data_IF_726601629184
#
_entry.id   IF_726601629184
#
_cell.length_a   1.000
_cell.length_b   1.000
_cell.length_c   1.000
_cell.angle_alpha   90.00
_cell.angle_beta   90.00
_cell.angle_gamma   90.00
#
_symmetry.space_group_name_H-M   'P 1'
#
loop_
_entity.id
_entity.type
_entity.pdbx_description
1 polymer ?
#
# COMPACT_ATOMS: atom_id res chain seq x y z
N UNK A 1 -19.17 -7.18 6.16
CA UNK A 1 -19.73 -7.54 6.71
C UNK A 1 -18.20 -8.32 8.10
N UNK A 2 -18.22 -7.47 9.07
CA UNK A 2 -17.30 -7.53 10.29
C UNK A 2 -16.50 -8.74 10.14
N UNK A 3 -15.44 -8.82 10.51
CA UNK A 3 -14.49 -10.06 10.94
C UNK A 3 -15.33 -11.16 11.84
N UNK A 4 -16.17 -10.34 13.11
CA UNK A 4 -17.00 -11.19 13.95
C UNK A 4 -18.16 -12.02 13.71
N UNK A 5 -18.67 -11.08 12.76
CA UNK A 5 -19.99 -11.69 11.79
C UNK A 5 -19.46 -12.48 10.61
N UNK A 6 -18.65 -13.16 10.31
CA UNK A 6 -18.04 -13.76 9.34
C UNK A 6 -17.88 -15.23 9.72
N UNK A 7 -17.14 -14.94 11.33
CA UNK A 7 -16.59 -16.17 12.20
C UNK A 7 -17.98 -16.58 12.57
N UNK A 8 -18.90 -16.10 13.63
CA UNK A 8 -19.92 -16.46 13.78
C UNK A 8 -21.06 -16.82 12.99
N UNK A 9 -20.77 -16.93 11.75
CA UNK A 9 -21.88 -16.88 10.78
C UNK A 9 -22.03 -18.53 10.27
N UNK A 10 -20.37 -18.98 10.68
CA UNK A 10 -19.87 -20.44 10.01
C UNK A 10 -20.90 -21.41 10.95
N UNK A 11 -21.09 -22.62 10.11
CA UNK A 11 -21.00 -23.77 10.80
C UNK A 11 -20.17 -24.17 12.19
N UNK A 12 -20.98 -24.73 13.10
CA UNK A 12 -19.86 -24.61 14.26
C UNK A 12 -18.73 -25.56 13.79
N UNK A 13 -19.28 -26.83 13.01
CA UNK A 13 -18.15 -27.73 13.00
C UNK A 13 -16.30 -27.24 12.33
N UNK A 14 -17.02 -25.56 11.56
CA UNK A 14 -15.94 -25.00 10.86
C UNK A 14 -15.54 -24.21 11.77
N UNK A 15 -16.33 -23.90 12.40
CA UNK A 15 -15.78 -22.70 13.50
C UNK A 15 -14.55 -23.52 14.68
N UNK A 16 -15.12 -24.77 15.07
CA UNK A 16 -13.97 -25.74 15.66
C UNK A 16 -12.36 -26.18 15.00
N UNK A 17 -13.45 -26.51 13.34
CA UNK A 17 -11.99 -26.84 12.60
C UNK A 17 -11.16 -25.41 12.51
N UNK A 18 -11.52 -24.21 12.51
CA UNK A 18 -10.76 -23.21 12.52
C UNK A 18 -9.68 -22.78 13.66
N UNK A 19 -10.97 -23.14 15.00
CA UNK A 19 -10.02 -22.69 15.86
C UNK A 19 -8.98 -23.95 16.06
N UNK A 20 -9.45 -25.17 15.93
CA UNK A 20 -8.50 -26.48 16.23
C UNK A 20 -6.58 -26.35 15.04
N UNK A 21 -7.50 -25.61 14.06
CA UNK A 21 -6.03 -25.96 13.21
C UNK A 21 -5.10 -24.42 13.20
N UNK A 22 -5.63 -23.52 14.15
CA UNK A 22 -5.12 -22.24 14.50
C UNK A 22 -4.06 -23.14 15.52
N UNK A 23 -4.73 -23.55 16.58
CA UNK A 23 -4.02 -24.18 18.01
C UNK A 23 -3.04 -25.21 17.45
N UNK A 24 -2.95 -25.70 16.55
CA UNK A 24 -2.04 -26.61 15.53
C UNK A 24 -0.66 -25.95 14.89
N UNK A 25 -0.74 -24.26 14.59
CA UNK A 25 -0.18 -23.70 14.40
C UNK A 25 -0.07 -23.93 12.57
N UNK A 26 -1.03 -24.13 11.98
CA UNK A 26 -1.52 -24.43 10.76
C UNK A 26 -1.55 -23.00 9.91
N UNK A 27 -0.86 -22.84 9.31
CA UNK A 27 -0.79 -21.86 8.19
C UNK A 27 -2.38 -21.12 7.69
N UNK A 28 -2.41 -19.66 7.90
CA UNK A 28 -3.75 -19.24 7.28
C UNK A 28 -4.03 -19.18 5.89
N UNK A 29 -3.49 -19.30 5.09
CA UNK A 29 -3.29 -19.15 3.87
C UNK A 29 -3.92 -20.74 3.09
N UNK A 30 -3.00 -21.60 3.98
CA UNK A 30 -3.54 -23.42 3.62
C UNK A 30 -4.75 -23.66 4.45
N UNK A 31 -5.32 -22.86 5.48
CA UNK A 31 -6.22 -22.99 5.81
C UNK A 31 -7.60 -22.34 4.87
N UNK A 32 -7.16 -21.48 4.56
CA UNK A 32 -8.64 -20.60 4.02
C UNK A 32 -8.52 -20.87 2.19
N UNK A 33 -7.50 -22.16 1.60
CA UNK A 33 -7.89 -22.93 0.66
C UNK A 33 -8.16 -23.89 1.09
N UNK A 34 -8.54 -24.72 2.34
CA UNK A 34 -9.32 -26.15 2.32
C UNK A 34 -10.38 -25.71 2.74
N UNK A 35 -10.98 -24.18 3.32
CA UNK A 35 -12.43 -24.08 3.21
C UNK A 35 -13.09 -23.39 1.94
N UNK A 36 -12.57 -23.01 1.36
CA UNK A 36 -12.93 -22.34 -0.30
C UNK A 36 -13.15 -23.41 -1.22
N UNK A 37 -12.08 -24.89 -0.80
CA UNK A 37 -12.42 -25.98 -1.46
C UNK A 37 -13.23 -26.59 -1.40
N UNK A 38 -13.34 -27.38 0.29
CA UNK A 38 -14.43 -28.12 0.46
C UNK A 38 -15.69 -27.41 1.29
N UNK A 39 -15.11 -26.51 1.90
CA UNK A 39 -15.99 -25.77 2.36
C UNK A 39 -17.06 -24.98 1.44
N UNK A 40 -16.74 -25.04 0.65
CA UNK A 40 -17.50 -24.04 -0.17
C UNK A 40 -17.84 -22.39 -0.15
N UNK A 41 -16.72 -22.26 1.09
CA UNK A 41 -16.94 -20.97 1.40
C UNK A 41 -16.67 -19.65 0.71
N UNK A 42 -16.82 -18.42 0.62
CA UNK A 42 -16.51 -17.59 -0.41
C UNK A 42 -14.83 -16.94 0.84
N UNK A 43 -14.05 -16.66 -0.73
CA UNK A 43 -12.64 -16.25 0.42
C UNK A 43 -13.41 -14.80 0.67
N UNK A 44 -14.07 -14.25 1.18
CA UNK A 44 -14.28 -13.22 2.20
C UNK A 44 -14.59 -13.50 2.98
N UNK A 45 -15.31 -14.64 3.50
CA UNK A 45 -15.96 -14.53 4.39
C UNK A 45 -14.66 -16.24 5.54
N UNK A 46 -14.08 -16.66 4.55
CA UNK A 46 -12.78 -17.77 4.75
C UNK A 46 -11.75 -16.62 5.84
N UNK A 47 -11.39 -15.66 5.12
CA UNK A 47 -10.37 -15.06 5.37
C UNK A 47 -10.51 -13.95 6.61
N UNK A 48 -12.00 -13.74 6.63
CA UNK A 48 -12.58 -12.84 7.55
C UNK A 48 -12.81 -13.58 9.34
N UNK A 49 -13.27 -14.67 8.59
CA UNK A 49 -13.50 -15.85 9.89
C UNK A 49 -12.29 -16.62 10.49
N UNK A 50 -11.09 -16.83 9.95
CA UNK A 50 -9.97 -17.05 9.93
C UNK A 50 -9.15 -16.22 10.72
N UNK A 51 -9.02 -14.79 10.49
CA UNK A 51 -8.18 -13.57 10.66
C UNK A 51 -9.15 -13.55 12.09
N UNK A 52 -10.52 -13.42 12.61
CA UNK A 52 -11.10 -13.27 13.67
C UNK A 52 -10.74 -14.20 14.70
N UNK A 53 -11.06 -15.65 14.33
CA UNK A 53 -10.48 -16.70 15.12
C UNK A 53 -9.41 -16.76 15.99
N UNK A 54 -8.34 -16.45 14.89
CA UNK A 54 -6.45 -16.09 15.31
C UNK A 54 -6.68 -14.99 16.27
N UNK A 55 -7.01 -13.80 16.12
CA UNK A 55 -7.26 -12.49 16.90
C UNK A 55 -7.90 -13.42 18.21
N UNK A 56 -9.48 -14.22 18.46
CA UNK A 56 -9.43 -14.16 19.66
C UNK A 56 -8.61 -15.27 20.65
N UNK A 57 -8.11 -16.34 19.62
CA UNK A 57 -7.37 -17.43 20.30
C UNK A 57 -5.82 -16.65 20.87
N UNK A 58 -5.04 -15.67 19.97
CA UNK A 58 -3.50 -15.50 20.40
C UNK A 58 -3.64 -14.07 20.70
N UNK A 59 -4.65 -13.32 20.93
CA UNK A 59 -5.18 -12.12 20.94
C UNK A 59 -3.99 -11.18 19.56
N UNK A 60 -3.43 -10.10 19.13
CA UNK A 60 -3.47 -9.69 18.32
C UNK A 60 -1.76 -10.74 17.97
N UNK A 61 -1.42 -11.29 17.36
CA UNK A 61 -0.24 -12.49 17.12
C UNK A 61 0.74 -11.62 18.30
N UNK A 62 1.56 -12.05 18.83
CA UNK A 62 2.50 -11.43 19.67
C UNK A 62 3.90 -11.49 19.13
N UNK A 63 3.63 -12.38 17.55
CA UNK A 63 4.93 -11.86 16.71
C UNK A 63 4.25 -11.70 14.95
N UNK A 64 3.22 -11.02 15.13
CA UNK A 64 2.33 -10.18 14.14
C UNK A 64 3.24 -8.98 13.72
N UNK A 65 4.17 -8.87 12.76
CA UNK A 65 4.83 -7.34 12.62
C UNK A 65 3.90 -6.53 12.56
N UNK A 66 4.39 -5.36 13.31
CA UNK A 66 3.92 -4.34 13.59
C UNK A 66 3.50 -3.88 11.68
N UNK A 67 2.40 -3.69 11.26
CA UNK A 67 1.72 -2.98 9.93
C UNK A 67 1.64 -1.19 10.35
N UNK A 68 2.04 -0.52 9.07
CA UNK A 68 1.48 0.49 8.81
C UNK A 68 0.70 0.79 8.89
N UNK A 69 -0.59 1.54 9.69
CA UNK A 69 -1.82 1.74 9.85
C UNK A 69 -2.49 3.12 9.92
N UNK A 70 -3.12 3.22 9.69
CA UNK A 70 -4.23 4.31 9.46
C UNK A 70 -5.29 4.25 10.20
N UNK A 71 -5.61 5.03 11.22
CA UNK A 71 -6.69 5.39 12.33
C UNK A 71 -7.61 5.37 11.91
N UNK A 72 -8.60 4.93 11.39
CA UNK A 72 -9.97 5.38 10.58
C UNK A 72 -11.06 5.11 11.71
N UNK A 73 -10.95 5.41 12.88
CA UNK A 73 -11.79 5.70 14.00
C UNK A 73 -11.93 7.19 13.92
N UNK A 74 -11.57 8.37 13.73
CA UNK A 74 -12.29 9.52 13.26
C UNK A 74 -11.85 9.70 11.46
N UNK A 75 -12.85 10.70 11.42
CA UNK A 75 -12.68 10.96 9.91
C UNK A 75 -11.36 11.93 9.54
N UNK A 76 -11.30 12.83 10.82
CA UNK A 76 -10.32 13.84 10.34
C UNK A 76 -8.91 13.43 11.74
N UNK A 77 -8.02 13.27 10.88
CA UNK A 77 -6.68 12.82 11.45
C UNK A 77 -5.73 13.78 11.86
N UNK A 78 -5.12 14.36 13.35
CA UNK A 78 -4.18 15.36 13.79
C UNK A 78 -2.61 14.83 13.18
N UNK A 79 -2.01 15.09 12.46
CA UNK A 79 -0.66 14.56 12.37
C UNK A 79 -0.09 16.44 13.00
N UNK A 80 1.44 15.93 13.37
CA UNK A 80 2.35 17.09 13.73
C UNK A 80 2.17 18.66 13.48
N UNK A 81 1.73 19.10 12.27
CA UNK A 81 1.77 20.20 11.95
C UNK A 81 0.53 20.07 10.65
N UNK A 82 -0.06 19.75 10.46
CA UNK A 82 -1.85 19.62 10.03
C UNK A 82 -2.99 18.60 10.26
N UNK A 83 -4.15 18.84 10.08
CA UNK A 83 -5.07 18.16 10.04
C UNK A 83 -5.38 17.12 8.78
N UNK A 84 -5.54 16.26 8.63
CA UNK A 84 -5.54 15.56 7.42
C UNK A 84 -7.25 14.71 7.45
N UNK A 85 -7.83 14.57 6.52
CA UNK A 85 -9.31 14.33 6.38
C UNK A 85 -9.03 12.78 5.31
N UNK A 86 -10.01 11.86 6.15
CA UNK A 86 -10.47 10.91 5.57
C UNK A 86 -11.87 10.70 4.54
N UNK A 87 -11.32 10.25 3.45
CA UNK A 87 -12.53 10.73 2.08
C UNK A 87 -13.26 9.68 1.91
N UNK A 88 -12.65 8.35 2.27
CA UNK A 88 -13.11 7.09 2.06
C UNK A 88 -12.11 5.96 2.57
N UNK A 89 -12.88 4.89 2.84
CA UNK A 89 -11.75 4.00 3.31
C UNK A 89 -12.40 2.50 2.85
N UNK A 90 -11.76 1.15 3.13
CA UNK A 90 -12.19 0.30 2.26
C UNK A 90 -10.87 -0.63 3.37
N UNK A 91 -11.58 -1.83 3.96
CA UNK A 91 -11.33 -2.48 4.94
C UNK A 91 -10.88 -3.94 4.82
N UNK A 92 -10.89 -3.92 3.35
CA UNK A 92 -9.86 -5.33 2.74
C UNK A 92 -10.03 -5.80 1.38
N UNK A 93 -8.76 -5.10 0.86
CA UNK A 93 -7.66 -4.47 1.05
C UNK A 93 -7.52 -3.22 2.00
N UNK A 94 -6.60 -3.06 2.91
CA UNK A 94 -6.62 -2.01 3.61
C UNK A 94 -6.35 -0.87 2.40
N UNK A 95 -7.17 0.23 2.13
CA UNK A 95 -7.39 1.25 0.88
C UNK A 95 -7.56 2.53 2.02
N UNK A 96 -7.28 3.32 2.11
CA UNK A 96 -7.33 4.61 2.54
C UNK A 96 -7.44 5.93 1.94
N UNK A 97 -8.13 6.62 1.08
CA UNK A 97 -8.09 7.82 0.73
C UNK A 97 -7.97 8.96 1.28
N UNK A 98 -7.26 10.12 1.61
CA UNK A 98 -6.40 11.09 2.72
C UNK A 98 -6.93 12.35 1.92
N UNK A 99 -7.62 13.25 2.33
CA UNK A 99 -8.00 14.57 1.79
C UNK A 99 -7.28 15.82 2.54
N UNK A 100 -6.27 16.39 1.95
CA UNK A 100 -5.47 17.88 2.35
C UNK A 100 -4.38 17.00 2.46
N UNK A 101 -3.58 15.73 2.52
CA UNK A 101 -2.23 15.43 3.37
C UNK A 101 -1.54 16.27 3.20
N UNK A 102 -1.03 17.34 2.04
CA UNK A 102 0.09 18.14 1.23
C UNK A 102 -1.02 19.69 1.37
N UNK A 103 -0.33 20.91 1.19
CA UNK A 103 -0.83 21.47 0.75
C UNK A 103 -0.48 21.79 -0.59
N UNK A 104 -0.91 22.71 -1.19
CA UNK A 104 -1.02 22.92 -2.77
C UNK A 104 0.72 23.93 -2.75
N UNK A 105 0.95 24.54 -1.60
CA UNK A 105 2.60 25.20 -1.47
C UNK A 105 3.69 23.58 -1.68
N UNK A 106 3.23 23.05 -0.55
CA UNK A 106 4.19 21.63 -0.71
C UNK A 106 4.26 20.84 -1.96
N UNK A 107 3.04 20.62 -2.49
CA UNK A 107 2.99 19.83 -4.08
C UNK A 107 3.66 20.57 -4.82
N UNK A 108 3.81 22.30 -5.09
CA UNK A 108 4.41 22.49 -6.24
C UNK A 108 5.72 22.70 -5.86
N UNK A 109 6.49 22.77 -4.42
CA UNK A 109 7.78 23.01 -4.21
C UNK A 109 8.12 21.71 -4.49
N UNK A 110 8.06 20.13 -3.95
CA UNK A 110 8.05 18.82 -4.39
C UNK A 110 8.15 18.95 -5.98
N UNK A 111 7.16 19.18 -6.39
CA UNK A 111 7.45 19.52 -7.98
C UNK A 111 8.26 19.97 -8.55
N UNK A 112 8.80 21.66 -8.06
CA UNK A 112 9.80 22.27 -8.55
C UNK A 112 11.12 21.71 -8.43
N UNK A 113 10.98 21.02 -7.33
CA UNK A 113 12.64 20.27 -6.93
C UNK A 113 13.04 18.79 -7.63
N UNK A 114 11.72 18.04 -8.04
CA UNK A 114 11.82 16.64 -8.50
C UNK A 114 12.12 17.26 -10.09
N UNK A 115 11.69 17.88 -10.90
CA UNK A 115 11.62 17.98 -12.47
C UNK A 115 13.05 18.20 -12.23
N UNK A 116 14.26 18.93 -11.58
CA UNK A 116 15.12 19.12 -12.45
C UNK A 116 16.19 17.72 -12.26
N UNK A 117 15.46 16.61 -11.83
CA UNK A 117 15.81 15.37 -11.58
C UNK A 117 15.59 14.39 -12.42
N UNK A 118 14.38 14.76 -13.44
CA UNK A 118 13.68 13.71 -13.98
C UNK A 118 14.63 12.56 -14.93
N UNK A 119 14.66 11.17 -14.51
CA UNK A 119 14.95 10.41 -15.44
C UNK A 119 13.88 8.85 -15.98
N UNK A 120 14.26 8.64 -17.30
CA UNK A 120 13.63 7.33 -17.13
C UNK A 120 13.12 6.42 -16.12
N UNK A 121 11.65 6.44 -15.92
CA UNK A 121 11.35 5.16 -14.37
C UNK A 121 12.07 3.83 -14.60
N UNK A 122 12.45 3.18 -13.84
CA UNK A 122 12.66 2.31 -13.80
C UNK A 122 12.03 1.21 -12.57
N UNK A 123 11.91 -0.17 -13.01
CA UNK A 123 11.10 -1.69 -12.22
C UNK A 123 12.42 -2.34 -11.53
N UNK A 124 11.92 -3.04 -10.76
CA UNK A 124 12.64 -4.23 -10.06
C UNK A 124 12.47 -5.59 -11.50
N UNK A 125 13.96 -5.54 -11.61
CA UNK A 125 13.84 -6.81 -12.93
C UNK A 125 13.62 -8.05 -12.04
N UNK A 126 12.57 -9.37 -12.79
CA UNK A 126 12.61 -10.60 -12.18
C UNK A 126 14.06 -11.36 -12.41
N UNK A 127 14.69 -10.91 -13.27
CA UNK A 127 16.56 -11.42 -13.07
C UNK A 127 17.49 -10.73 -12.33
N UNK A 128 18.59 -11.09 -11.85
CA UNK A 128 19.52 -10.67 -11.18
C UNK A 128 20.39 -9.13 -11.00
N UNK A 129 19.86 -8.92 -12.51
CA UNK A 129 20.50 -7.81 -13.55
C UNK A 129 20.20 -6.74 -12.56
N UNK A 130 18.46 -6.50 -11.36
CA UNK A 130 18.52 -5.43 -10.92
C UNK A 130 17.82 -4.51 -11.23
N UNK A 131 17.61 -2.85 -11.97
CA UNK A 131 16.70 -2.43 -12.40
C UNK A 131 16.98 -2.12 -13.30
N UNK A 132 15.58 -1.86 -14.29
CA UNK A 132 15.58 -1.97 -15.36
C UNK A 132 14.34 -0.92 -15.90
N UNK A 133 14.73 -0.30 -17.16
CA UNK A 133 13.14 0.55 -18.34
C UNK A 133 12.25 -0.73 -18.44
N UNK A 134 11.02 -0.43 -17.95
CA UNK A 134 9.85 -1.79 -18.96
C UNK A 134 8.86 -0.86 -19.75
N UNK A 135 8.61 -1.54 -20.84
CA UNK A 135 7.46 -1.01 -21.46
C UNK A 135 6.14 -0.36 -20.98
N UNK A 136 5.67 -1.43 -19.86
CA UNK A 136 4.75 -1.47 -19.30
C UNK A 136 4.81 0.07 -18.18
N UNK A 137 5.53 0.52 -18.15
CA UNK A 137 5.89 1.62 -17.29
C UNK A 137 6.93 2.78 -17.64
N UNK A 138 5.55 4.44 -18.47
CA UNK A 138 6.65 4.94 -19.17
C UNK A 138 6.36 6.41 -18.77
N UNK A 139 6.37 6.14 -17.20
CA UNK A 139 6.85 7.90 -16.56
C UNK A 139 8.54 8.11 -16.37
N UNK A 140 7.89 9.52 -16.01
CA UNK A 140 10.08 9.92 -15.64
C UNK A 140 9.78 10.11 -14.14
N UNK A 141 11.06 9.72 -13.41
CA UNK A 141 11.00 9.81 -12.26
C UNK A 141 11.93 10.29 -11.49
N UNK A 142 12.40 10.48 -10.14
CA UNK A 142 13.34 11.38 -9.42
C UNK A 142 13.35 10.67 -7.83
N UNK A 143 13.90 9.89 -7.42
CA UNK A 143 14.26 9.61 -5.73
C UNK A 143 15.04 10.51 -5.29
N UNK A 144 14.59 10.65 -4.29
CA UNK A 144 14.81 12.03 -3.40
C UNK A 144 15.59 10.91 -2.14
N UNK A 145 16.64 11.32 -1.13
CA UNK A 145 17.15 11.05 0.18
C UNK A 145 15.69 11.36 1.20
N UNK A 146 16.16 10.09 2.39
CA UNK A 146 14.96 10.43 3.40
C UNK A 146 15.93 11.78 4.01
N UNK A 147 15.13 12.61 4.56
CA UNK A 147 15.21 14.11 4.91
C UNK A 147 15.95 14.75 4.52
N UNK A 148 16.01 14.75 2.70
CA UNK A 148 16.90 15.37 2.28
C UNK A 148 16.90 17.01 1.89
N UNK A 149 15.74 17.60 2.34
CA UNK A 149 15.11 18.87 3.00
C UNK A 149 14.41 19.06 3.59
N UNK A 150 13.91 20.56 4.59
CA UNK A 150 13.08 20.43 5.62
C UNK A 150 11.79 19.98 4.81
N UNK A 151 11.33 20.84 4.23
CA UNK A 151 10.27 20.47 3.21
C UNK A 151 9.88 18.60 3.42
N UNK A 152 11.03 17.55 3.11
CA UNK A 152 10.99 16.45 2.61
C UNK A 152 10.46 16.08 4.04
N UNK A 153 11.48 16.38 5.05
CA UNK A 153 11.94 15.59 6.52
C UNK A 153 10.10 15.77 7.22
N UNK A 154 9.61 17.06 6.77
CA UNK A 154 8.63 17.48 7.47
C UNK A 154 7.27 16.82 6.96
N UNK A 155 7.22 16.71 5.89
CA UNK A 155 6.24 15.70 5.29
C UNK A 155 7.10 14.16 5.25
N UNK A 156 8.04 13.55 5.78
CA UNK A 156 8.28 12.12 6.33
C UNK A 156 8.06 11.73 7.73
N UNK A 157 8.02 13.19 8.45
CA UNK A 157 7.37 13.16 9.90
C UNK A 157 6.08 12.86 9.81
N UNK A 158 5.14 13.26 9.10
CA UNK A 158 3.48 13.66 9.04
C UNK A 158 3.43 12.21 8.77
N UNK A 159 3.84 11.35 7.34
CA UNK A 159 3.69 10.37 7.02
C UNK A 159 3.68 9.11 7.97
N UNK A 160 4.78 9.55 8.93
CA UNK A 160 5.32 8.61 10.09
C UNK A 160 4.67 8.86 11.02
N UNK A 161 3.56 9.80 11.77
CA UNK A 161 3.05 9.75 12.57
C UNK A 161 1.39 9.58 12.22
N UNK A 162 1.29 9.85 10.48
CA UNK A 162 -0.57 9.27 10.11
C UNK A 162 -0.55 7.50 9.95
N UNK A 163 0.67 7.09 9.91
CA UNK A 163 0.74 5.24 9.39
C UNK A 163 1.26 4.76 11.01
N UNK A 164 1.53 5.01 11.86
CA UNK A 164 1.93 5.06 13.19
C UNK A 164 3.07 4.05 12.85
N UNK A 165 4.11 4.49 12.03
CA UNK A 165 5.04 3.86 11.33
C UNK A 165 6.46 4.70 11.27
N UNK A 166 7.40 4.01 11.73
CA UNK A 166 9.17 4.94 11.57
C UNK A 166 9.20 5.55 10.82
N UNK A 167 9.82 7.19 10.19
CA UNK A 167 9.55 7.17 9.21
C UNK A 167 10.90 6.36 8.58
N UNK A 168 12.23 5.92 9.35
CA UNK A 168 13.39 5.27 9.02
C UNK A 168 12.96 3.92 8.68
N UNK A 169 11.86 3.81 8.42
CA UNK A 169 11.18 2.46 7.73
C UNK A 169 10.68 2.86 6.30
N UNK A 170 10.87 3.65 5.88
CA UNK A 170 10.54 4.70 5.21
C UNK A 170 11.14 4.66 3.90
N UNK A 171 11.53 4.14 2.60
CA UNK A 171 12.29 4.60 1.53
C UNK A 171 12.17 5.89 1.44
N UNK A 172 12.50 6.77 0.45
CA UNK A 172 12.80 7.86 0.27
C UNK A 172 11.97 8.39 -0.81
N UNK A 173 11.47 9.37 -0.51
CA UNK A 173 10.01 9.92 -1.29
C UNK A 173 10.84 9.82 -3.33
N UNK A 174 9.72 8.90 -3.98
CA UNK A 174 10.00 8.70 -5.47
C UNK A 174 8.97 9.80 -6.31
N UNK A 175 9.46 10.96 -6.72
CA UNK A 175 8.63 11.71 -7.84
C UNK A 175 8.76 11.38 -9.08
N UNK A 176 7.59 11.23 -9.23
CA UNK A 176 6.91 10.80 -11.08
C UNK A 176 6.03 11.83 -11.45
N UNK A 177 6.48 12.31 -12.44
CA UNK A 177 5.97 12.84 -14.00
C UNK A 177 4.83 11.86 -14.93
N UNK A 178 3.72 12.52 -15.49
CA UNK A 178 3.16 11.16 -16.80
C UNK A 178 2.51 12.69 -16.94
N UNK A 179 3.20 12.50 -18.55
CA UNK A 179 2.71 13.41 -19.28
C UNK A 179 1.59 13.06 -20.28
N UNK A 180 0.24 13.42 -21.34
CA UNK A 180 -0.40 12.33 -21.92
C UNK A 180 0.19 11.14 -22.32
N UNK A 181 -0.97 10.23 -22.64
CA UNK A 181 -0.23 8.92 -22.70
C UNK A 181 0.57 8.02 -22.42
N UNK A 182 1.27 8.60 -20.82
CA UNK A 182 2.36 8.32 -20.09
C UNK A 182 1.46 7.27 -19.01
N UNK A 183 1.40 5.83 -18.29
CA UNK A 183 0.97 4.99 -17.36
C UNK A 183 1.71 4.74 -17.07
N UNK A 184 0.83 3.67 -16.08
CA UNK A 184 1.96 2.02 -15.51
C UNK A 184 0.97 1.15 -15.04
N UNK A 185 1.23 0.22 -15.98
CA UNK A 185 0.37 -0.77 -16.21
C UNK A 185 0.13 -1.92 -14.50
N UNK A 186 -0.69 -2.42 -14.69
CA UNK A 186 -1.35 -3.12 -12.99
C UNK A 186 -0.04 -3.92 -12.49
N UNK A 187 0.36 -3.56 -11.17
CA UNK A 187 1.91 -4.10 -10.66
C UNK A 187 1.41 -4.24 -8.89
N UNK A 188 2.44 -4.75 -8.68
CA UNK A 188 2.62 -4.97 -7.17
C UNK A 188 3.60 -3.68 -6.78
N UNK A 189 3.56 -3.57 -5.48
CA UNK A 189 4.81 -2.67 -5.07
C UNK A 189 5.26 -3.76 -4.02
N UNK A 190 4.96 -5.08 -3.65
CA UNK A 190 5.34 -5.92 -2.74
C UNK A 190 6.79 -6.62 -3.66
N UNK A 191 7.69 -7.41 -3.09
CA UNK A 191 8.34 -8.07 -3.52
C UNK A 191 8.09 -9.19 -3.75
N UNK A 192 7.96 -9.87 -4.90
CA UNK A 192 8.33 -11.77 -4.77
C UNK A 192 9.41 -12.07 -4.61
N UNK A 193 8.66 -13.15 -3.34
CA UNK A 193 9.92 -13.97 -2.61
C UNK A 193 10.42 -15.09 -3.42
N UNK A 194 9.86 -15.45 -4.11
CA UNK A 194 10.42 -16.11 -5.58
C UNK A 194 11.22 -15.97 -6.13
N UNK A 195 11.58 -14.27 -6.82
CA UNK A 195 11.91 -13.78 -7.94
C UNK A 195 13.74 -13.67 -7.70
N UNK A 196 14.33 -13.64 -8.22
CA UNK A 196 15.56 -13.56 -7.83
C UNK A 196 15.83 -11.93 -7.84
N UNK A 197 15.17 -11.09 -8.52
CA UNK A 197 15.74 -9.84 -8.35
C UNK A 197 14.97 -9.49 -7.49
N UNK A 198 13.99 -9.68 -7.00
CA UNK A 198 13.40 -9.15 -5.42
C UNK A 198 13.97 -9.60 -4.14
N UNK A 199 15.24 -10.68 -3.95
CA UNK A 199 15.67 -11.42 -3.33
C UNK A 199 16.56 -10.04 -2.45
N UNK A 200 17.58 -9.16 -3.38
CA UNK A 200 18.63 -8.25 -2.65
C UNK A 200 17.34 -7.35 -2.10
N UNK A 201 16.18 -6.65 -2.68
CA UNK A 201 15.56 -6.30 -2.08
C UNK A 201 15.08 -6.05 -0.60
N UNK A 202 14.27 -7.41 -0.57
CA UNK A 202 13.93 -8.25 0.62
C UNK A 202 14.72 -8.74 1.93
N UNK A 203 16.92 -8.35 1.41
CA UNK A 203 17.12 -8.59 2.41
C UNK A 203 17.82 -7.50 2.86
N UNK A 204 17.51 -6.01 2.26
CA UNK A 204 17.84 -4.59 2.64
C UNK A 204 17.06 -4.18 3.50
N UNK A 205 15.92 -4.77 3.30
CA UNK A 205 14.94 -3.22 3.97
C UNK A 205 13.56 -4.31 4.01
N UNK A 206 14.09 -5.87 3.78
CA UNK A 206 12.33 -6.42 4.06
C UNK A 206 11.16 -6.69 3.25
N UNK A 207 10.03 -6.35 3.57
CA UNK A 207 8.84 -6.40 2.39
C UNK A 207 8.88 -4.82 2.27
N UNK A 208 7.96 -4.73 1.69
CA UNK A 208 6.99 -3.38 1.82
C UNK A 208 5.52 -3.56 1.86
N UNK A 209 5.30 -3.07 3.25
CA UNK A 209 4.49 -3.20 3.54
C UNK A 209 3.06 -2.67 3.41
N UNK A 210 3.70 -1.03 3.19
CA UNK A 210 1.99 -0.24 2.64
C UNK A 210 3.03 0.41 1.86
N UNK A 211 1.99 1.50 0.89
CA UNK A 211 2.05 2.62 -0.35
C UNK A 211 1.68 3.65 0.46
N UNK A 212 2.42 4.91 0.14
CA UNK A 212 1.30 6.25 0.09
C UNK A 212 1.31 6.59 -0.89
N UNK A 213 0.15 7.30 -1.90
CA UNK A 213 1.05 8.06 -3.45
C UNK A 213 -0.08 9.21 -2.94
N UNK A 214 1.06 10.66 -2.82
CA UNK A 214 0.24 11.76 -2.71
C UNK A 214 0.16 12.18 -4.29
N UNK A 215 -0.72 12.94 -4.88
CA UNK A 215 -1.22 13.45 -5.85
C UNK A 215 -0.44 15.05 -5.61
N UNK A 216 0.18 15.66 -6.56
CA UNK A 216 1.00 16.85 -6.57
C UNK A 216 0.60 17.76 -7.61
N UNK A 217 -0.40 17.26 -8.46
CA UNK A 217 -1.20 17.95 -9.10
C UNK A 217 -2.69 17.15 -9.34
N UNK A 218 -3.51 18.46 -9.81
CA UNK A 218 -5.02 17.93 -10.69
C UNK A 218 -4.40 17.19 -11.96
N UNK A 219 -5.39 16.53 -12.25
CA UNK A 219 -5.25 15.50 -13.91
C UNK A 219 -6.53 16.05 -14.23
N UNK A 220 -7.04 16.88 -15.25
CA UNK A 220 -7.95 17.01 -16.21
C UNK A 220 -8.82 15.74 -16.93
N UNK A 221 -8.12 14.84 -17.53
CA UNK A 221 -8.59 13.59 -17.71
C UNK A 221 -7.64 12.36 -18.06
N UNK A 222 -7.86 10.92 -16.72
CA UNK A 222 -7.32 9.95 -16.99
C UNK A 222 -6.74 10.06 -15.78
N UNK A 223 -5.50 9.71 -16.03
CA UNK A 223 -4.45 9.44 -14.62
C UNK A 223 -4.70 9.06 -13.42
N UNK A 224 -5.49 7.99 -13.49
CA UNK A 224 -6.36 7.63 -11.83
C UNK A 224 -5.40 6.71 -11.49
N UNK A 225 -5.24 6.58 -10.26
CA UNK A 225 -4.50 5.21 -9.75
C UNK A 225 -5.53 4.23 -9.66
N UNK A 226 -5.61 2.99 -10.32
CA UNK A 226 -6.65 1.92 -10.42
C UNK A 226 -6.23 1.00 -9.80
N UNK A 227 -7.38 -0.01 -8.95
CA UNK A 227 -7.41 -1.39 -8.42
C UNK A 227 -8.14 -2.39 -9.06
N UNK A 228 -7.95 -2.73 -10.07
CA UNK A 228 -8.57 -3.55 -11.05
C UNK A 228 -9.44 -4.64 -10.57
N UNK A 229 -8.71 -5.71 -9.40
CA UNK A 229 -9.25 -6.24 -8.39
C UNK A 229 -10.19 -5.77 -7.63
N UNK A 230 -10.42 -4.66 -7.60
CA UNK A 230 -11.58 -4.17 -6.37
C UNK A 230 -12.48 -3.43 -7.11
N UNK A 231 -12.21 -2.91 -8.24
CA UNK A 231 -13.31 -1.95 -9.16
C UNK A 231 -13.15 -0.90 -8.61
N UNK A 232 -12.17 -0.29 -8.07
CA UNK A 232 -11.61 1.01 -7.81
C UNK A 232 -11.13 1.62 -7.93
N UNK A 233 -11.15 2.77 -8.87
CA UNK A 233 -10.12 4.24 -8.93
C UNK A 233 -10.08 5.13 -8.38
N UNK A 234 -9.23 5.67 -7.74
CA UNK A 234 -8.70 7.08 -7.14
C UNK A 234 -8.64 7.74 -8.16
N UNK A 235 -9.12 9.01 -8.39
CA UNK A 235 -8.99 10.40 -9.29
C UNK A 235 -7.83 11.11 -8.41
N UNK A 236 -6.78 11.64 -9.26
CA UNK A 236 -5.57 12.32 -9.07
C UNK A 236 -6.35 13.37 -8.26
N UNK A 237 -6.30 14.57 -7.33
CA UNK A 237 -7.00 15.58 -6.91
C UNK A 237 -5.37 16.40 -5.62
N UNK A 238 -4.87 17.50 -6.29
CA UNK A 238 -4.15 17.87 -5.41
C UNK A 238 -3.92 17.93 -4.15
N UNK A 239 -2.99 18.01 -3.46
CA UNK A 239 -2.80 18.07 -1.82
C UNK A 239 -3.10 15.88 -1.01
N UNK A 240 -3.86 15.57 -2.15
CA UNK A 240 -4.99 14.49 -1.64
C UNK A 240 -4.19 13.15 -1.47
N UNK A 241 -4.43 12.32 -1.18
CA UNK A 241 -3.42 10.70 -0.96
C UNK A 241 -4.07 10.02 -1.32
N UNK A 242 -3.52 8.44 -1.61
CA UNK A 242 -4.04 7.25 -1.26
C UNK A 242 -3.22 6.32 -0.88
N UNK A 243 -3.68 5.92 0.81
CA UNK A 243 -3.09 4.80 1.39
C UNK A 243 -3.08 3.25 0.96
N UNK A 244 -2.13 2.71 1.04
CA UNK A 244 -2.73 0.94 0.79
C UNK A 244 -1.56 0.03 1.15
N UNK A 245 -2.45 -1.03 2.05
CA UNK A 245 -1.59 -1.78 2.78
C UNK A 245 -1.63 -2.79 2.07
N UNK A 246 0.31 -3.25 1.53
CA UNK A 246 0.58 -3.99 0.45
C UNK A 246 0.32 -6.02 0.91
N UNK A 247 0.02 -5.56 2.12
CA UNK A 247 0.55 -6.98 2.82
C UNK A 247 -0.99 -7.15 4.09
N UNK A 248 -1.17 -8.43 4.07
CA UNK A 248 -2.42 -8.68 4.59
C UNK A 248 -1.83 -8.51 6.32
N UNK A 249 -3.10 -8.64 7.19
CA UNK A 249 -2.70 -8.38 8.59
C UNK A 249 -1.88 -9.78 8.92
N UNK A 250 -0.79 -10.07 8.25
CA UNK A 250 -0.50 -11.39 8.72
C UNK A 250 0.89 -11.43 7.96
N UNK A 251 1.13 -10.01 7.42
CA UNK A 251 2.15 -9.78 7.32
C UNK A 251 2.81 -10.03 6.04
N UNK A 252 1.25 -11.08 4.76
CA UNK A 252 1.89 -11.73 3.51
C UNK A 252 1.26 -10.61 2.45
N UNK A 253 2.17 -10.60 1.34
CA UNK A 253 2.04 -10.03 0.07
C UNK A 253 0.39 -9.81 0.22
N UNK A 254 -0.66 -8.77 0.09
CA UNK A 254 -1.82 -9.24 -0.48
C UNK A 254 -2.15 -8.86 -2.65
N UNK A 255 -2.21 -9.95 -2.70
CA UNK A 255 -2.78 -10.06 -4.43
C UNK A 255 -3.69 -9.07 -5.00
N UNK A 256 -4.84 -8.55 -3.89
CA UNK A 256 -5.86 -7.51 -4.13
C UNK A 256 -5.47 -6.38 -4.36
N UNK A 257 -4.04 -6.08 -3.73
CA UNK A 257 -3.59 -4.32 -4.55
C UNK A 257 -2.95 -4.56 -5.45
N UNK A 258 -3.22 -4.95 -6.17
CA UNK A 258 -3.06 -4.67 -7.45
C UNK A 258 -3.49 -3.68 -7.78
N UNK A 259 -2.66 -2.50 -9.10
CA UNK A 259 -3.15 -1.43 -8.87
C UNK A 259 -1.99 -1.00 -9.89
N UNK A 260 -2.37 0.22 -10.71
CA UNK A 260 -2.13 0.99 -12.05
C UNK A 260 -2.03 2.26 -12.00
N UNK A 261 -1.11 2.76 -12.88
CA UNK A 261 -1.50 4.35 -13.19
C UNK A 261 -2.11 4.30 -14.75
N UNK A 262 -3.79 4.33 -14.71
CA UNK A 262 -3.99 4.58 -15.75
C UNK A 262 -3.75 5.96 -16.67
N UNK A 263 -3.58 5.53 -17.98
CA UNK A 263 -3.19 6.50 -19.11
C UNK A 263 -3.44 8.23 -18.85
N UNK A 264 -2.73 8.83 -18.67
CA UNK A 264 -3.11 10.59 -18.46
C UNK A 264 -3.75 10.76 -20.10
N UNK A 265 -4.90 11.16 -20.07
CA UNK A 265 -5.63 11.58 -21.38
C UNK A 265 -5.63 13.09 -21.72
N UNK A 266 -5.55 14.20 -20.47
CA UNK A 266 -5.62 15.64 -20.65
C UNK A 266 -4.59 16.28 -19.50
N UNK A 267 -3.93 16.89 -19.27
CA UNK A 267 -3.32 17.48 -18.43
C UNK A 267 -2.00 16.77 -18.07
N UNK A 268 -1.48 17.23 -17.06
CA UNK A 268 -0.28 16.57 -16.27
C UNK A 268 -0.47 15.72 -15.25
N UNK A 269 0.04 14.68 -14.89
CA UNK A 269 -0.08 14.17 -13.32
C UNK A 269 1.53 13.84 -13.22
N UNK A 270 1.66 14.50 -11.69
CA UNK A 270 2.52 14.39 -10.42
C UNK A 270 1.84 14.28 -9.23
N UNK A 271 2.83 12.93 -9.20
CA UNK A 271 2.98 12.37 -7.64
C UNK A 271 4.46 12.11 -7.26
N UNK A 272 4.00 11.90 -5.88
CA UNK A 272 5.17 11.33 -4.77
C UNK A 272 4.51 10.41 -4.08
N UNK A 273 5.39 9.14 -4.27
CA UNK A 273 5.29 7.84 -3.66
C UNK A 273 6.37 7.72 -2.20
N UNK A 274 5.93 7.12 -1.32
CA UNK A 274 6.13 6.50 -0.31
C UNK A 274 5.90 5.22 0.25
N UNK A 275 7.21 4.56 0.01
CA UNK A 275 7.29 2.92 0.20
C UNK A 275 7.39 2.34 1.82
N UNK A 276 6.52 1.96 2.17
CA UNK A 276 7.04 1.57 4.22
C UNK A 276 7.33 0.28 4.21
N UNK A 277 8.77 0.13 4.98
CA UNK A 277 9.30 -1.20 4.97
C UNK A 277 8.94 -1.96 5.91
N UNK A 278 9.52 -3.03 6.24
CA UNK A 278 9.43 -3.79 7.44
C UNK A 278 10.23 -3.55 8.11
N UNK A 279 11.33 -3.40 7.71
CA UNK A 279 12.52 -2.77 8.52
C UNK A 279 13.57 -1.76 8.12
N UNK A 280 14.18 -0.87 8.71
CA UNK A 280 15.20 0.23 8.43
C UNK A 280 15.63 0.20 6.55
N UNK A 281 15.11 0.80 5.71
CA UNK A 281 15.35 1.68 4.72
C UNK A 281 16.44 1.53 4.70
N UNK A 282 17.59 1.55 3.88
CA UNK A 282 18.81 1.40 3.75
C UNK A 282 18.76 2.38 2.14
#
# INVERSE_FOLDING_TARGET
>A
MTSELAFTALPKEWQTWITHNIDRGCEPSGMAHQMITDGKFSAVVTYAAINHAFRLRHGPAPDSPAMPMIDCTSNLLQTPDREVAILSSFSEPRVVVLGGLLSDEECDALVAYGTTRLAPSLVVSDDAAGEATHPGRTSRGAMLKRAECELVDRIEARLAALTNWPADRGEGLQILHYGETNRYEPHYDWFDPSSPGARKQLLRGGQRLATIIMYLSDVEQGGCTAFPKLGLQVAPKKGNAVFFANASAFGQPDEKTLHGGDPVVAGVKYVATKWLRMREAV
#
